data_IF_731545625983
#
_entry.id   IF_731545625983
#
_cell.length_a   1.000
_cell.length_b   1.000
_cell.length_c   1.000
_cell.angle_alpha   90.00
_cell.angle_beta   90.00
_cell.angle_gamma   90.00
#
_symmetry.space_group_name_H-M   'P 1'
#
loop_
_entity.id
_entity.type
_entity.pdbx_description
1 polymer ?
#
# COMPACT_ATOMS: atom_id res chain seq x y z
N UNK A 1 -0.36 -28.10 6.09
CA UNK A 1 -0.04 -26.82 4.89
C UNK A 1 -1.51 -26.42 4.82
N UNK A 2 -1.76 -24.96 4.90
CA UNK A 2 -2.68 -24.00 4.06
C UNK A 2 -1.24 -22.80 4.24
N UNK A 3 -1.22 -22.60 2.77
CA UNK A 3 -0.48 -21.68 1.82
C UNK A 3 -2.02 -20.95 1.04
N UNK A 4 -2.41 -19.67 2.04
CA UNK A 4 -3.76 -18.92 1.57
C UNK A 4 -2.93 -17.86 1.59
N UNK A 5 -2.32 -17.04 0.54
CA UNK A 5 -3.16 -16.33 -0.64
C UNK A 5 -3.35 -15.26 -0.28
N UNK A 6 -2.67 -14.04 -1.11
CA UNK A 6 -3.20 -12.33 -0.72
C UNK A 6 -2.25 -11.74 -0.13
N UNK A 7 -1.53 -10.74 -0.91
CA UNK A 7 -1.31 -9.25 -0.76
C UNK A 7 0.11 -9.09 -0.16
N UNK A 8 1.42 -9.57 -1.08
CA UNK A 8 2.60 -9.14 -0.98
C UNK A 8 2.12 -7.72 -2.00
N UNK A 9 1.43 -7.53 -2.20
CA UNK A 9 1.36 -6.45 -3.50
C UNK A 9 0.14 -6.08 -3.40
N UNK A 10 0.35 -4.69 -2.43
CA UNK A 10 -1.10 -3.68 -2.63
C UNK A 10 -2.02 -3.58 -2.76
N UNK A 11 -2.73 -3.79 -1.29
CA UNK A 11 -3.74 -2.81 -0.56
C UNK A 11 -4.86 -2.15 -1.62
N UNK A 12 -5.93 -2.07 -1.25
CA UNK A 12 -6.87 -1.74 -2.35
C UNK A 12 -6.66 -0.61 -2.45
N UNK A 13 -6.12 -0.58 -3.86
CA UNK A 13 -6.47 0.51 -4.94
C UNK A 13 -7.63 1.57 -4.67
N UNK A 14 -8.89 1.25 -4.01
CA UNK A 14 -10.16 2.18 -3.71
C UNK A 14 -9.23 3.23 -2.72
N UNK A 15 -8.89 2.62 -1.60
CA UNK A 15 -8.01 3.34 -0.25
C UNK A 15 -7.49 4.12 -0.86
N UNK A 16 -6.14 4.06 -1.45
CA UNK A 16 -5.27 4.61 -2.32
C UNK A 16 -5.98 6.05 -2.75
N UNK A 17 -7.02 5.71 -4.09
CA UNK A 17 -7.40 6.46 -4.11
C UNK A 17 -8.27 7.40 -3.97
N UNK A 18 -9.26 6.78 -2.44
CA UNK A 18 -10.10 7.76 -1.92
C UNK A 18 -9.29 8.61 -0.64
N UNK A 19 -8.49 7.86 -0.36
CA UNK A 19 -7.35 9.55 0.62
C UNK A 19 -6.87 10.44 -0.29
N UNK A 20 -6.47 10.15 -1.73
CA UNK A 20 -6.39 11.28 -2.37
C UNK A 20 -7.40 12.08 -2.97
N UNK A 21 -8.22 11.39 -3.43
CA UNK A 21 -9.08 11.92 -4.10
C UNK A 21 -10.72 12.23 -3.52
N UNK A 22 -10.75 11.54 -2.72
CA UNK A 22 -12.18 11.27 -1.51
C UNK A 22 -12.77 12.51 -1.73
N UNK A 23 -11.88 13.38 -0.79
CA UNK A 23 -12.15 14.90 0.00
C UNK A 23 -13.10 15.92 -1.12
N UNK A 24 -12.71 15.40 -2.63
CA UNK A 24 -13.24 16.26 -3.53
C UNK A 24 -14.84 15.97 -4.33
N UNK A 25 -15.02 15.07 -3.88
CA UNK A 25 -16.23 14.67 -3.91
C UNK A 25 -17.79 15.03 -2.85
N UNK A 26 -18.71 15.12 -3.64
CA UNK A 26 -19.48 15.98 -2.76
C UNK A 26 -20.28 14.34 -1.90
N UNK A 27 -20.63 15.19 -0.90
CA UNK A 27 -21.59 13.96 0.31
C UNK A 27 -22.62 13.53 -0.78
N UNK A 28 -22.97 11.91 -0.72
CA UNK A 28 -24.30 11.71 -1.55
C UNK A 28 -23.05 11.03 -2.99
N UNK A 29 -22.52 11.36 -3.50
CA UNK A 29 -21.75 11.30 -4.68
C UNK A 29 -21.30 9.72 -4.91
N UNK A 30 -21.42 9.06 -6.28
CA UNK A 30 -21.23 7.87 -6.26
C UNK A 30 -20.04 8.15 -7.05
N UNK A 31 -19.40 7.25 -7.09
CA UNK A 31 -17.84 7.17 -7.91
C UNK A 31 -17.72 5.56 -8.21
N UNK A 32 -16.23 5.46 -9.37
CA UNK A 32 -16.32 3.90 -9.14
C UNK A 32 -14.70 4.24 -9.23
N UNK A 33 -13.96 3.14 -8.40
CA UNK A 33 -12.82 2.90 -8.19
C UNK A 33 -11.81 3.04 -9.70
N UNK A 34 -11.06 3.80 -10.37
CA UNK A 34 -10.41 3.48 -11.80
C UNK A 34 -9.57 2.57 -11.75
N UNK A 35 -9.02 1.72 -11.25
CA UNK A 35 -8.64 0.42 -11.43
C UNK A 35 -8.91 -0.67 -11.54
N UNK A 36 -10.16 -1.27 -10.03
CA UNK A 36 -10.74 -2.37 -10.08
C UNK A 36 -12.44 -1.73 -9.94
N UNK A 37 -12.95 -1.01 -10.95
CA UNK A 37 -14.40 -0.39 -10.92
C UNK A 37 -15.03 -0.91 -10.18
N UNK A 38 -14.64 -1.00 -8.84
CA UNK A 38 -15.32 -1.09 -7.41
C UNK A 38 -16.12 -0.10 -7.02
N UNK A 39 -17.57 -0.02 -7.26
CA UNK A 39 -18.60 1.24 -6.58
C UNK A 39 -18.32 1.53 -5.37
N UNK A 40 -18.17 2.98 -4.70
CA UNK A 40 -18.61 4.06 -3.51
C UNK A 40 -19.27 4.54 -3.72
N UNK A 41 -19.91 5.01 -2.55
CA UNK A 41 -20.46 6.47 -2.28
C UNK A 41 -19.89 7.05 -1.24
N UNK A 42 -19.66 8.56 -1.27
CA UNK A 42 -18.86 9.70 -0.47
C UNK A 42 -20.25 9.49 1.07
N UNK A 43 -20.33 8.63 2.00
CA UNK A 43 -21.61 8.98 2.87
C UNK A 43 -21.10 10.56 4.10
N UNK A 44 -20.13 10.67 4.13
CA UNK A 44 -20.08 11.59 4.37
C UNK A 44 -18.57 12.41 4.36
N UNK A 45 -18.17 13.63 5.51
CA UNK A 45 -16.68 13.88 4.93
C UNK A 45 -15.59 13.21 4.96
N UNK A 46 -15.61 12.29 6.08
CA UNK A 46 -14.54 11.53 5.80
C UNK A 46 -15.45 9.79 6.19
N UNK A 47 -16.45 10.04 5.29
CA UNK A 47 -16.83 8.15 5.43
C UNK A 47 -17.45 8.16 4.03
N UNK A 48 -17.48 6.70 3.44
CA UNK A 48 -17.41 6.31 2.01
C UNK A 48 -17.94 5.20 2.63
N UNK A 49 -19.05 4.76 1.48
CA UNK A 49 -19.59 3.25 1.94
C UNK A 49 -19.43 2.22 0.45
N UNK A 50 -18.94 1.39 0.38
CA UNK A 50 -18.77 0.32 -0.89
C UNK A 50 -20.12 -0.10 -1.39
N UNK A 51 -20.01 -0.16 -2.53
CA UNK A 51 -21.58 -1.19 -3.36
C UNK A 51 -21.65 -2.54 -2.54
N UNK A 52 -21.30 -2.98 -1.62
CA UNK A 52 -22.06 -4.04 -1.04
C UNK A 52 -21.93 -3.62 0.42
N UNK A 53 -22.25 -2.65 0.53
CA UNK A 53 -23.11 -1.51 1.90
C UNK A 53 -21.83 -1.76 3.13
N UNK A 54 -20.98 -2.13 2.96
CA UNK A 54 -19.85 -1.43 4.38
C UNK A 54 -19.20 -0.18 3.74
N UNK A 55 -19.14 0.42 5.59
CA UNK A 55 -19.02 1.23 5.23
C UNK A 55 -17.21 1.59 5.79
N UNK A 56 -16.87 2.55 5.47
CA UNK A 56 -15.17 2.98 5.90
C UNK A 56 -15.25 4.35 6.08
N UNK A 57 -14.47 4.47 7.14
CA UNK A 57 -13.92 5.64 7.52
C UNK A 57 -12.44 6.21 7.12
N UNK A 58 -11.78 7.28 6.76
CA UNK A 58 -10.92 8.13 6.42
C UNK A 58 -10.17 7.94 8.42
N UNK A 59 -9.25 7.15 8.51
CA UNK A 59 -8.00 7.83 9.76
C UNK A 59 -7.27 7.69 9.54
N UNK A 60 -6.06 7.85 10.53
CA UNK A 60 -4.87 8.13 10.47
C UNK A 60 -4.27 7.91 11.87
N UNK A 61 -2.84 6.36 11.75
CA UNK A 61 -2.30 6.26 12.48
C UNK A 61 -0.95 7.49 12.70
N UNK A 62 -0.70 7.90 13.76
CA UNK A 62 0.16 8.01 13.96
C UNK A 62 1.39 7.77 14.82
N UNK A 63 2.51 7.61 13.83
CA UNK A 63 3.72 7.28 14.68
C UNK A 63 4.21 8.21 15.04
N UNK A 64 5.79 7.99 16.08
CA UNK A 64 6.81 8.67 16.36
C UNK A 64 6.92 10.09 15.51
N UNK A 65 7.17 9.63 14.10
CA UNK A 65 7.84 11.03 13.40
C UNK A 65 6.64 10.94 12.49
N UNK A 66 6.31 10.18 11.85
CA UNK A 66 5.03 10.82 10.40
C UNK A 66 3.43 9.57 10.92
N UNK A 67 2.80 10.74 10.42
CA UNK A 67 1.13 10.17 10.01
C UNK A 67 1.00 9.19 8.77
N UNK A 68 -0.08 8.15 9.21
CA UNK A 68 -0.47 7.50 8.02
C UNK A 68 -1.79 7.54 7.98
N UNK A 69 -2.65 7.97 6.93
CA UNK A 69 -4.25 7.87 6.32
C UNK A 69 -4.32 6.70 5.70
N UNK A 70 -5.46 5.79 6.36
CA UNK A 70 -5.36 4.81 5.74
C UNK A 70 -7.59 5.07 5.82
N UNK A 71 -8.00 3.57 5.04
CA UNK A 71 -9.72 3.60 5.29
C UNK A 71 -9.72 2.85 6.13
N UNK A 72 -10.64 2.88 7.25
CA UNK A 72 -10.70 2.04 8.48
C UNK A 72 -12.34 1.33 8.20
N UNK A 73 -12.26 -0.04 8.27
CA UNK A 73 -14.02 -0.36 8.57
C UNK A 73 -14.69 0.29 9.62
N UNK A 74 -15.67 0.81 9.31
CA UNK A 74 -16.64 1.33 10.28
C UNK A 74 -17.11 0.39 11.57
N UNK A 75 -17.13 -0.88 10.84
CA UNK A 75 -17.20 -1.99 12.24
C UNK A 75 -15.68 -1.91 13.18
N UNK A 76 -15.08 -1.44 13.04
CA UNK A 76 -13.82 -1.69 13.93
C UNK A 76 -12.54 -2.25 13.50
N UNK A 77 -12.14 -2.92 12.60
CA UNK A 77 -11.47 -4.13 11.77
C UNK A 77 -10.07 -2.59 11.23
N UNK A 78 -9.25 -2.59 11.94
CA UNK A 78 -7.92 -1.93 11.60
C UNK A 78 -7.34 -2.44 10.48
N UNK A 79 -6.96 -1.42 9.97
CA UNK A 79 -5.58 -2.15 8.50
C UNK A 79 -4.66 -2.80 8.96
N UNK A 80 -3.82 -3.58 8.17
CA UNK A 80 -2.79 -4.24 8.13
C UNK A 80 -1.72 -3.35 8.44
N UNK A 81 -0.74 -4.15 9.71
CA UNK A 81 0.02 -2.63 10.01
C UNK A 81 1.24 -2.68 9.05
N UNK A 82 1.60 -4.14 7.91
CA UNK A 82 2.46 -3.43 7.11
C UNK A 82 1.94 -2.85 5.87
N UNK A 83 0.13 -2.09 5.82
CA UNK A 83 0.46 -1.01 4.90
C UNK A 83 1.42 0.07 5.05
N UNK A 84 1.43 0.75 5.75
CA UNK A 84 2.19 2.02 6.23
C UNK A 84 3.93 1.77 5.77
N UNK A 85 3.90 0.44 5.54
CA UNK A 85 5.55 0.00 5.18
C UNK A 85 5.56 0.26 3.65
N UNK A 86 4.42 -0.46 3.32
CA UNK A 86 4.55 -0.54 1.72
C UNK A 86 4.12 0.78 1.12
N UNK A 87 3.67 1.45 1.74
CA UNK A 87 3.12 2.97 1.17
C UNK A 87 4.60 3.96 1.00
N UNK A 88 5.68 3.77 2.20
CA UNK A 88 6.65 4.28 2.66
C UNK A 88 7.66 3.84 1.20
N UNK A 89 7.71 2.27 1.32
CA UNK A 89 8.79 1.46 -0.09
C UNK A 89 8.45 2.30 -1.18
N UNK A 90 7.08 1.96 -1.49
CA UNK A 90 6.62 2.35 -2.89
C UNK A 90 7.17 4.17 -3.12
N UNK A 91 6.56 5.21 -2.39
CA UNK A 91 6.84 6.24 -2.87
C UNK A 91 8.33 6.65 -2.32
N UNK A 92 9.19 6.00 -1.41
CA UNK A 92 10.47 6.80 -0.93
C UNK A 92 11.89 5.61 -1.36
N UNK A 93 10.97 4.20 -1.33
CA UNK A 93 12.27 2.79 -1.17
C UNK A 93 13.26 3.23 -2.32
N UNK A 94 13.11 3.36 -3.51
CA UNK A 94 13.77 3.79 -4.54
C UNK A 94 15.10 4.51 -4.18
N UNK A 95 14.79 5.80 -3.43
CA UNK A 95 15.76 6.88 -3.25
C UNK A 95 16.08 6.78 -1.99
N UNK A 96 15.98 5.63 -0.92
CA UNK A 96 16.29 5.42 0.31
C UNK A 96 17.89 5.24 0.25
N UNK A 97 19.04 5.45 0.87
CA UNK A 97 20.25 4.98 0.97
C UNK A 97 19.98 3.54 1.56
N UNK A 98 21.53 2.92 1.06
CA UNK A 98 21.18 1.60 1.16
C UNK A 98 21.42 1.35 3.03
N UNK A 99 21.35 0.00 3.66
CA UNK A 99 20.61 0.02 4.70
C UNK A 99 19.98 -0.25 5.84
N UNK A 100 19.67 -0.45 7.17
CA UNK A 100 18.41 -0.44 7.83
C UNK A 100 18.21 1.08 7.75
N UNK A 101 16.69 0.69 8.09
CA UNK A 101 15.89 2.15 8.32
C UNK A 101 14.60 1.16 8.97
N UNK A 102 13.78 2.48 9.84
CA UNK A 102 13.19 2.27 10.59
C UNK A 102 11.71 2.66 10.00
N UNK A 103 10.93 2.25 9.58
CA UNK A 103 9.22 2.89 9.45
C UNK A 103 8.54 4.05 10.54
N UNK A 104 8.66 5.48 10.26
CA UNK A 104 8.31 6.32 11.16
C UNK A 104 6.74 6.01 11.41
N UNK A 105 6.14 5.18 11.02
CA UNK A 105 4.71 4.76 11.34
C UNK A 105 4.74 3.69 12.35
N UNK A 106 4.96 2.56 12.18
CA UNK A 106 5.00 1.59 12.87
C UNK A 106 6.18 1.24 13.55
N UNK A 107 7.20 1.56 13.61
CA UNK A 107 8.31 1.00 13.74
C UNK A 107 9.22 -0.79 13.12
N UNK A 108 8.47 -0.66 12.26
CA UNK A 108 9.33 -1.90 11.85
C UNK A 108 10.83 -1.42 11.25
N UNK A 109 11.63 -2.59 11.76
CA UNK A 109 12.92 -2.63 11.13
C UNK A 109 13.32 -3.26 9.57
N UNK A 110 13.54 -2.67 8.53
CA UNK A 110 13.74 -2.80 7.68
C UNK A 110 15.27 -2.56 7.48
N UNK A 111 15.68 -3.22 6.21
CA UNK A 111 16.99 -3.56 5.68
C UNK A 111 16.60 -2.81 3.96
N UNK A 112 16.98 -1.81 3.20
CA UNK A 112 17.14 -1.43 1.52
C UNK A 112 18.75 -1.90 1.35
N UNK A 113 18.73 -2.65 0.42
CA UNK A 113 19.61 -2.82 -0.42
C UNK A 113 19.36 -2.77 -2.42
N UNK A 114 20.98 -2.68 -2.64
CA UNK A 114 20.64 -2.68 -3.89
C UNK A 114 20.97 -4.22 -4.68
N UNK A 115 20.32 -4.77 -5.92
CA UNK A 115 20.83 -6.34 -6.18
C UNK A 115 20.60 -6.20 -7.71
N UNK A 116 21.32 -7.02 -8.27
CA UNK A 116 21.03 -7.38 -9.78
C UNK A 116 20.44 -8.20 -9.76
N UNK A 117 19.50 -8.41 -10.53
CA UNK A 117 18.68 -8.70 -11.48
C UNK A 117 18.08 -9.07 -12.97
N UNK A 118 18.72 -9.81 -14.25
CA UNK A 118 17.64 -9.84 -15.30
C UNK A 118 19.00 -8.40 -15.23
N UNK A 119 19.93 -8.32 -15.53
CA UNK A 119 21.15 -7.11 -15.55
C UNK A 119 20.49 -5.93 -15.24
N UNK A 120 19.33 -5.58 -14.65
CA UNK A 120 19.21 -4.56 -14.20
C UNK A 120 19.57 -4.43 -12.90
N UNK A 121 19.96 -2.89 -11.62
CA UNK A 121 20.19 -3.09 -10.30
C UNK A 121 18.45 -2.55 -9.77
N UNK A 122 17.92 -3.40 -9.26
CA UNK A 122 16.64 -3.41 -8.52
C UNK A 122 17.10 -2.91 -7.05
N UNK A 123 15.85 -2.32 -6.15
CA UNK A 123 16.18 -1.72 -4.62
C UNK A 123 15.20 -2.97 -3.82
N UNK A 124 16.12 -3.57 -3.35
CA UNK A 124 15.60 -4.94 -2.36
C UNK A 124 15.43 -4.55 -1.13
N UNK A 125 14.28 -4.81 -0.04
CA UNK A 125 13.90 -4.58 1.06
C UNK A 125 13.55 -5.55 1.63
N UNK A 126 14.34 -5.87 2.84
CA UNK A 126 14.12 -7.04 3.79
C UNK A 126 13.35 -6.36 4.97
N UNK A 127 12.65 -7.57 6.22
CA UNK A 127 12.63 -7.46 7.71
C UNK A 127 12.50 -8.67 8.38
N UNK A 128 13.09 -8.49 9.49
CA UNK A 128 12.77 -10.00 10.11
C UNK A 128 11.17 -10.54 10.58
N UNK A 129 11.30 -11.76 10.10
CA UNK A 129 9.92 -12.61 9.73
C UNK A 129 9.77 -12.66 8.59
N UNK A 130 10.26 -11.47 7.31
CA UNK A 130 9.68 -11.57 5.92
C UNK A 130 9.93 -12.98 5.22
N UNK A 131 9.24 -13.91 4.84
CA UNK A 131 9.51 -15.24 4.04
C UNK A 131 10.53 -14.34 2.60
N UNK A 132 10.41 -13.52 2.33
CA UNK A 132 11.21 -13.22 1.34
C UNK A 132 11.68 -11.88 1.09
N UNK A 133 12.51 -11.43 0.36
CA UNK A 133 12.21 -10.06 0.53
C UNK A 133 11.44 -9.27 -0.41
N UNK A 134 11.54 -8.34 -0.45
CA UNK A 134 10.60 -7.27 -1.72
C UNK A 134 11.00 -6.31 -2.58
N UNK A 135 10.51 -6.43 -3.93
CA UNK A 135 10.94 -5.20 -4.70
C UNK A 135 10.21 -4.13 -5.29
N UNK A 136 10.09 -3.08 -6.17
CA UNK A 136 9.03 -3.00 -6.56
C UNK A 136 9.39 -2.83 -8.07
N UNK A 137 8.24 -3.63 -8.62
CA UNK A 137 7.61 -3.95 -10.18
C UNK A 137 6.73 -2.78 -10.64
N UNK A 138 7.18 -1.76 -11.63
CA UNK A 138 6.54 -1.05 -12.48
C UNK A 138 5.40 -2.16 -13.01
N UNK A 139 4.16 -1.14 -12.73
CA UNK A 139 3.22 -1.53 -13.11
C UNK A 139 2.45 -0.11 -13.88
N UNK A 140 1.90 -0.80 -15.00
CA UNK A 140 1.29 0.19 -16.16
C UNK A 140 0.84 1.44 -15.91
N UNK A 141 -0.05 1.43 -14.26
CA UNK A 141 -1.02 2.54 -13.51
C UNK A 141 -0.21 2.98 -12.66
N UNK A 142 0.89 2.19 -11.69
CA UNK A 142 1.12 2.14 -10.91
C UNK A 142 2.22 1.19 -10.08
N UNK A 143 3.37 1.37 -9.51
CA UNK A 143 4.16 0.71 -8.80
C UNK A 143 3.82 -0.02 -8.01
N UNK A 144 4.32 -1.40 -7.74
CA UNK A 144 3.26 -2.12 -6.59
C UNK A 144 4.92 -3.21 -5.90
N UNK A 145 4.77 -3.79 -4.75
CA UNK A 145 5.89 -4.37 -3.83
C UNK A 145 5.66 -6.03 -4.79
N UNK A 146 6.57 -6.71 -5.22
CA UNK A 146 6.29 -7.97 -5.96
C UNK A 146 7.21 -8.84 -4.49
N UNK A 147 7.31 -10.07 -4.76
CA UNK A 147 8.42 -10.94 -3.93
C UNK A 147 9.30 -10.73 -4.85
N UNK A 148 11.33 -10.97 -4.35
CA UNK A 148 12.08 -10.37 -5.22
C UNK A 148 12.22 -11.86 -6.31
N UNK A 149 11.65 -12.74 -6.21
CA UNK A 149 11.50 -14.25 -7.26
C UNK A 149 10.49 -13.94 -8.68
N UNK A 150 9.34 -12.88 -7.61
CA UNK A 150 8.81 -12.61 -8.79
C UNK A 150 8.47 -11.53 -9.55
N UNK A 151 9.86 -10.82 -9.61
CA UNK A 151 10.08 -9.67 -10.32
C UNK A 151 10.41 -9.85 -11.74
N UNK A 152 9.41 -9.44 -12.67
CA UNK A 152 9.66 -9.14 -13.89
C UNK A 152 10.09 -8.01 -14.67
N UNK A 153 11.17 -8.58 -15.26
CA UNK A 153 11.83 -6.94 -16.10
C UNK A 153 10.70 -6.44 -16.95
N UNK A 154 10.78 -4.77 -17.14
CA UNK A 154 9.93 -4.14 -17.86
C UNK A 154 10.15 -5.11 -19.21
N UNK A 155 8.72 -5.12 -19.93
CA UNK A 155 8.95 -5.46 -21.29
C UNK A 155 9.32 -4.06 -22.21
N UNK A 156 10.30 -4.20 -22.84
CA UNK A 156 10.32 -3.22 -24.03
C UNK A 156 9.01 -3.56 -25.31
#
# INVERSE_FOLDING_TARGET
MKATHERTILADCCEDWIIEWGGFYERGRAFRCPECSTEWTKSADDSYRRGDAREFVRRARRGPSAEFAYLAAADGHEPDVERCCAKILLAHGERMAEGPFTCPVCGTEWTRSTQRLHGLHVSVFAKRGLREPLTVQPGRTRPFLVALSEYSPPRD
#
